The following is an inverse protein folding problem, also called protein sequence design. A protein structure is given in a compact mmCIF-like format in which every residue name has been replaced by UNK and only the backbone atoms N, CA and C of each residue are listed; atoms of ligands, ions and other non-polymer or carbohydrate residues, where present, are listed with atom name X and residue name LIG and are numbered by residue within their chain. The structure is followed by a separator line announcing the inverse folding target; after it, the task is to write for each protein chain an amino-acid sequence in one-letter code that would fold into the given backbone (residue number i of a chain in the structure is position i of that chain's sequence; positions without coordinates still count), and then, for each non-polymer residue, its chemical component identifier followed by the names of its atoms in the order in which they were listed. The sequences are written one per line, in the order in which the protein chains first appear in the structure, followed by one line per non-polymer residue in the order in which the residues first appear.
data_IF_497674238208
#
_entry.id   IF_497674238208
#
_cell.length_a   1.000
_cell.length_b   1.000
_cell.length_c   1.000
_cell.angle_alpha   90.00
_cell.angle_beta   90.00
_cell.angle_gamma   90.00
#
_symmetry.space_group_name_H-M   'P 1'
#
loop_
_entity.id
_entity.type
_entity.pdbx_description
1 polymer ?
#
# COMPACT_ATOMS: atom_id res chain seq x y z
N UNK A 1 18.62 -7.21 3.16
CA UNK A 1 17.30 -7.65 2.24
C UNK A 1 16.91 -8.40 3.31
N UNK A 2 16.26 -7.00 4.43
CA UNK A 2 15.26 -7.72 5.52
C UNK A 2 14.44 -6.00 5.48
N UNK A 3 13.08 -5.95 4.77
CA UNK A 3 12.34 -5.20 4.86
C UNK A 3 10.79 -5.59 5.30
N UNK A 4 10.34 -5.25 6.58
CA UNK A 4 9.95 -6.49 7.52
C UNK A 4 8.70 -4.98 7.72
N UNK A 5 8.26 -4.05 7.01
CA UNK A 5 7.31 -3.49 7.49
C UNK A 5 5.74 -4.19 6.53
N UNK A 6 4.67 -4.27 7.89
CA UNK A 6 3.43 -5.14 7.89
C UNK A 6 2.61 -3.59 7.42
N UNK A 7 1.05 -3.91 6.53
CA UNK A 7 0.36 -2.38 6.95
C UNK A 7 -0.77 -3.49 6.43
N UNK A 8 -1.90 -2.41 7.08
CA UNK A 8 -3.25 -3.19 7.00
C UNK A 8 -4.32 -2.04 6.61
N UNK A 9 -5.34 -1.78 5.93
CA UNK A 9 -6.17 -1.18 5.24
C UNK A 9 -7.68 -1.76 5.51
N UNK A 10 -8.95 -1.12 5.91
CA UNK A 10 -10.03 -1.35 6.08
C UNK A 10 -11.08 -0.25 5.89
N UNK A 11 -12.25 -0.79 5.53
CA UNK A 11 -13.73 -0.62 5.26
C UNK A 11 -14.54 -0.92 6.19
N UNK A 12 -15.33 -0.18 7.04
CA UNK A 12 -16.17 -0.76 7.93
C UNK A 12 -17.69 -0.60 7.07
N UNK A 13 -18.89 -1.25 7.84
CA UNK A 13 -20.12 -0.80 7.59
C UNK A 13 -20.72 0.35 7.27
N UNK A 14 -19.94 1.39 8.00
CA UNK A 14 -20.84 2.53 8.43
C UNK A 14 -19.85 3.41 7.17
N UNK A 15 -18.90 2.82 6.22
CA UNK A 15 -18.21 3.46 4.90
C UNK A 15 -16.73 4.46 5.62
N UNK A 16 -16.65 4.09 6.99
CA UNK A 16 -14.93 4.71 7.08
C UNK A 16 -14.10 3.67 6.74
N UNK A 17 -13.05 4.51 5.90
CA UNK A 17 -11.84 3.54 5.94
C UNK A 17 -10.52 4.09 6.88
N UNK A 18 -9.90 3.10 6.99
CA UNK A 18 -8.81 3.14 7.75
C UNK A 18 -7.22 2.62 7.56
N UNK A 19 -6.19 2.95 7.80
CA UNK A 19 -5.10 2.36 7.31
C UNK A 19 -3.78 2.48 8.88
N UNK A 20 -3.46 1.15 9.10
CA UNK A 20 -1.97 1.12 9.77
C UNK A 20 -0.33 0.71 9.23
N UNK A 21 0.22 0.92 9.34
CA UNK A 21 1.63 1.15 8.86
C UNK A 21 2.55 0.55 9.90
N UNK A 22 3.34 -0.17 10.26
CA UNK A 22 4.49 -0.48 11.16
C UNK A 22 5.79 -1.34 10.48
N UNK A 23 7.08 -0.77 11.14
CA UNK A 23 8.11 -1.03 10.50
C UNK A 23 9.16 -1.32 11.27
N UNK A 24 9.72 -1.93 11.76
CA UNK A 24 11.18 -2.22 12.28
C UNK A 24 12.36 -1.52 11.73
N UNK A 25 12.13 -1.08 10.48
CA UNK A 25 12.61 -0.15 9.10
C UNK A 25 13.71 -1.00 8.76
N UNK A 26 15.01 -0.37 8.30
CA UNK A 26 16.14 -0.54 7.41
C UNK A 26 17.03 -1.55 8.83
N UNK A 27 17.56 -2.84 8.42
CA UNK A 27 18.92 -3.44 8.78
C UNK A 27 20.06 -2.76 8.93
N UNK A 28 20.62 -2.37 9.99
CA UNK A 28 21.70 -1.50 10.16
C UNK A 28 21.62 0.17 10.04
N UNK A 29 19.86 0.73 10.34
CA UNK A 29 19.95 2.06 10.24
C UNK A 29 21.04 2.80 11.18
N UNK A 30 21.28 4.10 10.30
CA UNK A 30 21.85 4.86 11.32
C UNK A 30 20.98 5.32 12.52
N UNK A 31 21.29 6.12 13.86
CA UNK A 31 20.76 5.98 14.91
C UNK A 31 19.77 7.46 14.42
N UNK A 32 18.79 8.13 14.53
CA UNK A 32 17.48 9.30 14.06
C UNK A 32 17.32 8.85 12.43
N UNK A 33 17.62 7.86 11.52
CA UNK A 33 16.94 7.52 10.43
C UNK A 33 15.42 7.23 10.82
N UNK A 34 14.68 7.93 9.66
CA UNK A 34 13.28 7.71 9.91
C UNK A 34 12.82 7.53 8.42
N UNK A 35 12.13 6.31 8.34
CA UNK A 35 11.41 5.64 6.93
C UNK A 35 9.77 6.24 6.77
N UNK A 36 9.47 6.36 5.53
CA UNK A 36 8.26 6.82 5.11
C UNK A 36 6.88 5.75 6.57
N UNK A 37 7.24 4.97 6.99
CA UNK A 37 5.76 4.55 7.69
C UNK A 37 5.30 5.32 8.79
N UNK A 38 6.11 6.16 9.26
CA UNK A 38 5.61 6.94 10.63
C UNK A 38 4.59 8.24 9.75
N UNK A 39 5.40 8.67 8.65
CA UNK A 39 4.80 9.76 7.56
C UNK A 39 3.27 9.67 7.05
N UNK A 40 2.44 10.57 7.29
CA UNK A 40 1.12 10.49 6.81
C UNK A 40 1.60 11.23 5.59
N UNK A 41 0.69 10.58 4.52
CA UNK A 41 0.53 10.59 3.02
C UNK A 41 1.69 9.88 2.26
N UNK A 42 2.94 9.57 3.30
CA UNK A 42 4.00 8.33 2.56
C UNK A 42 3.52 7.17 2.88
N UNK A 43 4.14 6.17 4.08
CA UNK A 43 3.98 5.36 4.39
C UNK A 43 2.25 4.81 4.24
N UNK A 44 1.14 5.98 4.59
CA UNK A 44 0.02 5.55 4.40
C UNK A 44 -0.92 7.12 4.39
N UNK A 45 -2.25 6.24 4.27
CA UNK A 45 -2.92 7.47 4.22
C UNK A 45 -4.57 7.32 4.43
N UNK A 46 -5.70 7.64 4.92
CA UNK A 46 -7.14 7.15 4.49
C UNK A 46 -7.83 9.02 4.30
N UNK A 47 -8.92 8.29 3.88
CA UNK A 47 -10.00 9.23 3.88
C UNK A 47 -11.36 9.22 3.65
N UNK A 48 -12.33 9.25 3.97
CA UNK A 48 -13.47 8.47 3.66
C UNK A 48 -14.12 8.54 2.21
N UNK A 49 -13.99 10.08 1.70
CA UNK A 49 -14.24 10.31 0.55
C UNK A 49 -13.48 9.78 -0.92
N UNK A 50 -12.62 8.77 -0.51
CA UNK A 50 -11.76 8.47 -1.38
C UNK A 50 -11.33 6.95 -1.02
N UNK A 51 -10.58 6.47 -0.09
CA UNK A 51 -9.97 5.27 0.26
C UNK A 51 -9.18 5.28 1.33
N UNK A 52 -8.47 3.94 1.43
CA UNK A 52 -7.18 3.89 2.63
C UNK A 52 -6.27 3.16 1.74
N UNK A 53 -5.25 3.73 2.01
CA UNK A 53 -3.73 2.60 1.63
C UNK A 53 -2.63 2.46 2.66
N UNK A 54 -1.80 1.51 2.38
CA UNK A 54 -0.64 1.66 3.36
C UNK A 54 0.48 1.16 2.55
N UNK A 55 1.99 1.36 2.36
CA UNK A 55 3.15 1.28 1.73
C UNK A 55 4.13 0.49 2.17
N UNK A 56 4.72 0.46 1.46
CA UNK A 56 5.99 -0.74 2.01
C UNK A 56 7.01 -0.80 1.25
N UNK A 57 8.51 -0.52 1.51
CA UNK A 57 9.83 -0.33 0.00
C UNK A 57 10.63 0.48 0.56
N UNK A 58 11.78 0.63 -0.15
CA UNK A 58 12.90 1.88 0.01
C UNK A 58 12.07 3.16 0.79
N UNK A 59 11.88 3.33 2.04
CA UNK A 59 11.16 4.29 2.58
C UNK A 59 11.69 5.77 2.24
N UNK A 60 12.78 5.60 2.08
CA UNK A 60 13.32 7.22 1.36
C UNK A 60 12.94 7.58 -0.22
N UNK A 61 12.66 6.45 -0.88
CA UNK A 61 11.76 6.98 -1.80
C UNK A 61 10.49 7.14 -2.02
N UNK A 62 9.80 6.28 -1.20
CA UNK A 62 8.29 6.23 -1.10
C UNK A 62 8.14 7.63 0.12
N UNK A 63 9.00 8.34 0.75
CA UNK A 63 8.87 9.78 1.57
C UNK A 63 8.77 10.61 0.04
N UNK A 64 9.83 10.80 -0.55
CA UNK A 64 10.02 11.69 -1.53
C UNK A 64 9.18 11.84 -2.91
N UNK A 65 8.28 11.05 -2.59
CA UNK A 65 7.11 11.21 -3.85
C UNK A 65 5.68 11.34 -3.08
N UNK A 66 5.33 11.32 -1.94
CA UNK A 66 4.48 10.96 -0.83
C UNK A 66 3.86 10.12 -1.66
N UNK A 67 4.27 8.45 -1.45
CA UNK A 67 3.38 7.77 -2.72
C UNK A 67 1.96 6.97 -2.18
N UNK A 68 1.78 7.42 -1.23
CA UNK A 68 0.10 6.78 -0.59
C UNK A 68 -0.42 7.88 -0.97
N UNK A 69 -0.42 9.44 -0.19
CA UNK A 69 -1.20 10.06 -0.76
C UNK A 69 -1.53 10.90 -2.30
N UNK A 70 -0.29 10.34 -3.16
CA UNK A 70 0.18 10.36 -4.49
C UNK A 70 -1.09 9.04 -5.48
N UNK A 71 -0.73 7.79 -4.82
CA UNK A 71 -1.61 6.69 -5.15
C UNK A 71 -3.27 7.53 -5.01
N UNK A 72 -3.96 7.80 -3.87
CA UNK A 72 -4.98 8.55 -3.36
C UNK A 72 -5.44 9.69 -3.99
N UNK A 73 -4.62 10.44 -4.27
CA UNK A 73 -4.81 11.87 -5.70
C UNK A 73 -5.19 10.87 -6.88
N UNK A 74 -4.36 9.50 -7.69
CA UNK A 74 -4.93 9.30 -8.46
C UNK A 74 -6.53 8.79 -8.81
N UNK A 75 -6.84 8.14 -7.79
CA UNK A 75 -8.43 7.36 -7.45
C UNK A 75 -8.72 9.02 -7.69
N UNK A 76 -8.34 9.97 -6.48
CA UNK A 76 -9.81 11.49 -6.41
C UNK A 76 -9.47 11.54 -8.17
N UNK A 77 -8.58 11.40 -8.92
CA UNK A 77 -8.95 11.86 -10.25
C UNK A 77 -9.65 10.52 -10.61
N UNK A 78 -10.59 9.57 -10.71
CA UNK A 78 -11.32 8.78 -11.41
C UNK A 78 -10.39 7.77 -12.09
N UNK A 79 -9.14 7.30 -11.47
CA UNK A 79 -8.22 6.20 -12.04
C UNK A 79 -8.85 4.79 -10.98
N UNK A 80 -9.04 3.41 -11.71
CA UNK A 80 -9.37 2.39 -10.95
C UNK A 80 -8.31 2.56 -9.50
N UNK A 81 -8.13 1.89 -8.93
CA UNK A 81 -7.27 1.71 -7.81
C UNK A 81 -5.96 0.97 -8.22
N UNK A 82 -6.56 -0.54 -9.05
CA UNK A 82 -4.77 -0.80 -10.42
C UNK A 82 -4.21 0.18 -11.02
N UNK A 83 -4.35 1.18 -12.01
CA UNK A 83 -4.01 2.41 -12.47
C UNK A 83 -3.62 3.14 -11.41
N UNK A 84 -4.19 3.90 -10.24
CA UNK A 84 -3.14 4.58 -9.62
C UNK A 84 -2.63 3.57 -8.98
N UNK A 85 -2.37 2.78 -8.51
CA UNK A 85 -1.49 2.16 -7.85
C UNK A 85 -0.31 2.22 -8.90
N UNK A 86 -0.48 1.69 -10.14
CA UNK A 86 0.74 1.28 -10.89
C UNK A 86 1.19 2.82 -11.65
N UNK A 87 0.46 3.52 -11.82
CA UNK A 87 1.16 4.98 -11.74
C UNK A 87 1.89 5.53 -11.17
N UNK A 88 1.51 5.36 -9.84
CA UNK A 88 2.56 5.75 -8.78
C UNK A 88 3.88 5.12 -8.37
N UNK A 89 3.67 3.99 -8.53
CA UNK A 89 4.80 3.30 -8.41
C UNK A 89 5.97 3.09 -9.26
N UNK A 90 5.18 3.61 -10.73
CA UNK A 90 6.06 3.85 -12.52
C UNK A 90 7.10 4.70 -11.84
N UNK A 91 6.37 6.08 -10.99
CA UNK A 91 6.70 7.51 -11.11
C UNK A 91 7.72 7.14 -9.82
N UNK A 92 7.24 6.61 -8.90
CA UNK A 92 8.49 6.65 -8.01
C UNK A 92 9.63 5.84 -8.86
N UNK A 93 9.84 4.57 -9.87
CA UNK A 93 10.62 4.01 -9.87
C UNK A 93 11.13 4.97 -11.20
N UNK A 94 10.74 5.91 -12.35
CA UNK A 94 11.53 6.67 -12.84
C UNK A 94 12.35 8.14 -12.23
N UNK A 95 11.32 8.42 -11.02
CA UNK A 95 12.09 9.59 -10.73
C UNK A 95 13.22 9.78 -9.90
N UNK A 96 12.89 8.49 -8.71
CA UNK A 96 13.73 8.40 -7.39
C UNK A 96 13.91 6.86 -7.85
N UNK A 97 14.10 5.95 -8.42
CA UNK A 97 14.82 4.51 -8.46
C UNK A 97 13.99 3.77 -7.18
N UNK A 98 12.92 4.13 -7.02
CA UNK A 98 12.72 3.76 -5.71
C UNK A 98 11.75 1.92 -6.29
N UNK A 99 11.89 1.16 -5.25
CA UNK A 99 11.08 0.04 -5.10
C UNK A 99 9.68 0.01 -3.83
N UNK A 100 8.90 -0.41 -4.11
CA UNK A 100 7.99 -0.66 -3.19
C UNK A 100 6.61 -1.21 -3.85
N UNK A 101 5.57 -1.43 -2.88
CA UNK A 101 4.28 -2.06 -2.84
C UNK A 101 3.24 -1.46 -2.08
N UNK A 102 2.05 -1.51 -2.38
CA UNK A 102 0.81 -0.95 -2.16
C UNK A 102 -0.05 -1.85 -1.95
N UNK A 103 -1.17 -1.38 -0.81
CA UNK A 103 -2.40 -2.11 -0.61
C UNK A 103 -3.29 -1.17 -0.28
N UNK A 104 -4.73 -1.36 -1.22
CA UNK A 104 -5.50 -0.07 -0.73
C UNK A 104 -7.02 -0.57 -1.21
N UNK A 105 -7.66 0.12 -0.12
CA UNK A 105 -9.68 -0.02 -0.44
C UNK A 105 -9.82 0.72 -0.62
N UNK A 106 -10.46 0.89 -1.64
CA UNK A 106 -12.05 2.35 -1.90
C UNK A 106 -13.07 2.28 -0.54
N UNK A 107 -13.74 3.81 -0.70
CA UNK A 107 -14.60 3.88 -0.16
C UNK A 107 -15.97 3.18 -0.68
N UNK A 108 -16.12 2.42 -1.71
CA UNK A 108 -16.99 1.08 -2.44
C UNK A 108 -16.59 0.00 -1.72
N UNK A 109 -15.16 -0.39 -1.49
CA UNK A 109 -15.16 -1.74 -0.90
C UNK A 109 -14.18 -2.33 -2.00
N UNK A 110 -14.03 -1.58 -3.32
CA UNK A 110 -12.83 -2.26 -4.15
C UNK A 110 -11.59 -2.33 -3.26
N UNK A 111 -10.77 -2.94 -3.38
CA UNK A 111 -9.47 -3.56 -3.08
C UNK A 111 -8.49 -3.66 -4.58
N UNK A 112 -7.21 -3.13 -3.73
CA UNK A 112 -6.39 -3.27 -4.92
C UNK A 112 -5.00 -3.79 -4.17
N UNK A 113 -4.08 -4.30 -4.71
CA UNK A 113 -2.47 -5.05 -4.21
C UNK A 113 -1.62 -4.29 -5.27
N UNK A 114 -0.75 -3.77 -5.14
CA UNK A 114 0.68 -3.91 -6.34
C UNK A 114 1.61 -3.61 -6.06
N UNK A 115 2.84 -4.23 -6.63
CA UNK A 115 4.26 -3.37 -6.16
C UNK A 115 5.38 -3.71 -7.32
N UNK A 116 6.42 -3.40 -6.94
CA UNK A 116 7.53 -3.32 -8.31
C UNK A 116 8.46 -3.81 -7.61
N UNK A 117 8.26 -4.54 -6.32
CA UNK A 117 9.68 -5.84 -5.72
C UNK A 117 9.55 -7.17 -6.94
N UNK A 118 10.36 -8.12 -6.47
CA UNK A 118 10.02 -9.51 -7.11
C UNK A 118 8.85 -9.88 -5.86
N UNK A 119 8.75 -9.53 -4.81
CA UNK A 119 7.88 -10.13 -3.73
C UNK A 119 7.01 -9.41 -2.89
N UNK A 120 5.37 -9.60 -2.81
CA UNK A 120 4.75 -8.83 -1.20
C UNK A 120 3.87 -10.09 -1.33
N UNK A 121 4.20 -10.88 -0.20
CA UNK A 121 3.47 -11.23 0.84
C UNK A 121 1.76 -9.97 1.12
N UNK A 122 0.72 -10.66 0.70
CA UNK A 122 -0.19 -9.96 1.00
C UNK A 122 -1.64 -11.07 1.06
N UNK A 123 -2.97 -10.21 1.59
CA UNK A 123 -4.06 -10.93 1.90
C UNK A 123 -4.75 -9.77 1.72
N UNK A 124 -6.19 -10.29 1.42
CA UNK A 124 -7.39 -9.36 1.38
C UNK A 124 -8.42 -9.92 1.68
N UNK A 125 -9.36 -9.59 2.36
CA UNK A 125 -10.78 -10.68 2.78
C UNK A 125 -11.99 -9.90 2.27
N UNK A 126 -12.83 -10.08 1.53
CA UNK A 126 -13.98 -9.52 0.95
C UNK A 126 -15.37 -10.44 1.07
N UNK A 127 -16.41 -10.39 1.66
CA UNK A 127 -17.70 -11.02 0.81
C UNK A 127 -17.77 -12.64 1.19
N UNK A 128 -16.84 -12.64 2.51
CA UNK A 128 -16.47 -14.35 3.00
C UNK A 128 -15.85 -14.72 2.44
N UNK A 129 -14.74 -14.25 1.57
CA UNK A 129 -13.71 -14.84 0.32
C UNK A 129 -12.74 -14.15 1.52
N UNK A 130 -11.24 -15.36 1.33
CA UNK A 130 -9.82 -14.41 1.67
C UNK A 130 -9.45 -14.47 0.58
N UNK A 131 -8.24 -13.91 -0.38
CA UNK A 131 -7.26 -14.23 -1.02
C UNK A 131 -5.87 -13.58 -0.76
N UNK A 132 -5.02 -14.15 -0.98
CA UNK A 132 -3.95 -13.96 -0.81
C UNK A 132 -2.95 -14.66 -1.88
N UNK A 133 -1.38 -14.03 -2.06
CA UNK A 133 -0.71 -14.30 -2.91
C UNK A 133 0.65 -13.88 -2.22
N UNK A 134 1.85 -14.10 -2.76
CA UNK A 134 3.15 -13.61 -2.68
C UNK A 134 3.91 -13.43 -3.78
N UNK A 135 3.65 -13.74 -4.99
CA UNK A 135 4.13 -13.59 -6.37
C UNK A 135 3.45 -12.66 -7.32
N UNK A 136 3.83 -11.92 -8.05
CA UNK A 136 3.19 -11.64 -9.28
C UNK A 136 2.34 -12.74 -9.97
N UNK A 137 0.99 -12.27 -9.81
CA UNK A 137 -0.37 -13.17 -10.86
C UNK A 137 -0.65 -14.34 -10.03
N UNK A 138 0.23 -14.13 -8.78
CA UNK A 138 -0.49 -15.85 -8.10
C UNK A 138 -1.68 -14.79 -6.94
N UNK A 139 -2.52 -15.34 -6.91
CA UNK A 139 -3.64 -15.23 -6.00
C UNK A 139 -4.44 -16.83 -5.80
N UNK A 140 -4.53 -17.02 -4.83
CA UNK A 140 -5.67 -18.23 -3.95
C UNK A 140 -6.26 -17.71 -3.33
N UNK A 141 -7.80 -17.94 -3.70
CA UNK A 141 -8.91 -17.63 -3.32
C UNK A 141 -9.59 -19.17 -2.28
N UNK A 142 -10.00 -18.89 -0.77
CA UNK A 142 -11.18 -19.55 -0.64
C UNK A 142 -11.92 -19.16 0.48
N UNK A 143 -12.92 -19.48 0.59
CA UNK A 143 -14.39 -19.26 1.17
C UNK A 143 -13.81 -19.42 2.77
N UNK A 144 -14.20 -17.98 3.63
CA UNK A 144 -14.67 -17.93 4.98
C UNK A 144 -15.71 -18.10 5.77
N UNK A 145 -15.69 -19.03 6.58
CA UNK A 145 -16.88 -19.89 7.56
C UNK A 145 -17.75 -19.12 7.67
#
# INVERSE_FOLDING_TARGET
RNLGTVGAVALDYAGNVAYATSTGGLVNKMAGRVGDSPCVGSGGYADNLIGAISTTGHGESILKVNLARLTLFHVQQGKTLEEAAGLSLDYMKSRVKGVGGVILVSKTGDWAVKWSSEAMPWAAAKDRKLHFGIEVDEMTTIDLP
#
